data_IF_790005982190
#
_entry.id   IF_790005982190
#
_cell.length_a   1.000
_cell.length_b   1.000
_cell.length_c   1.000
_cell.angle_alpha   90.00
_cell.angle_beta   90.00
_cell.angle_gamma   90.00
#
_symmetry.space_group_name_H-M   'P 1'
#
loop_
_entity.id
_entity.type
_entity.pdbx_description
1 polymer ?
#
# COMPACT_ATOMS: atom_id res chain seq x y z
N UNK A 1 -4.96 -69.12 -30.85
CA UNK A 1 -3.78 -68.10 -30.14
C UNK A 1 -4.26 -67.64 -28.56
N UNK A 2 -4.17 -69.15 -27.92
CA UNK A 2 -3.15 -69.70 -26.81
C UNK A 2 -1.86 -68.39 -25.73
N UNK A 3 -2.70 -68.77 -24.85
CA UNK A 3 -1.98 -69.02 -23.20
C UNK A 3 -0.74 -68.49 -23.10
N UNK A 4 -0.78 -68.05 -21.67
CA UNK A 4 -1.25 -67.96 -20.36
C UNK A 4 -0.79 -67.12 -19.72
N UNK A 5 -1.28 -66.62 -18.40
CA UNK A 5 -0.83 -66.58 -16.88
C UNK A 5 0.51 -67.55 -16.03
N UNK A 6 0.72 -66.83 -14.45
CA UNK A 6 0.52 -67.24 -13.47
C UNK A 6 2.55 -67.31 -13.75
N UNK A 7 3.62 -67.62 -12.53
CA UNK A 7 2.51 -67.11 -10.75
C UNK A 7 3.83 -67.79 -9.87
N UNK A 8 3.33 -67.23 -8.95
CA UNK A 8 4.50 -67.55 -7.84
C UNK A 8 5.12 -66.84 -6.81
N UNK A 9 4.38 -66.65 -5.54
CA UNK A 9 4.42 -67.41 -4.60
C UNK A 9 5.41 -67.63 -3.61
N UNK A 10 5.23 -67.32 -2.47
CA UNK A 10 6.18 -67.72 -1.20
C UNK A 10 6.70 -66.71 -0.61
N UNK A 11 6.92 -66.53 1.18
CA UNK A 11 5.64 -67.12 2.00
C UNK A 11 6.04 -66.27 3.16
N UNK A 12 5.50 -66.67 3.95
CA UNK A 12 4.72 -66.27 5.06
C UNK A 12 5.79 -65.84 6.36
N UNK A 13 5.47 -65.01 7.22
CA UNK A 13 6.26 -64.16 8.70
C UNK A 13 5.47 -63.41 9.39
N UNK A 14 4.09 -63.40 10.04
CA UNK A 14 3.63 -63.26 11.05
C UNK A 14 3.95 -63.81 12.53
N UNK A 15 4.56 -62.24 13.01
CA UNK A 15 4.77 -62.19 14.32
C UNK A 15 4.92 -61.31 14.60
N UNK A 16 4.81 -60.19 15.82
CA UNK A 16 3.80 -60.33 17.17
C UNK A 16 3.96 -59.13 17.87
N UNK A 17 2.66 -58.13 18.60
CA UNK A 17 3.37 -57.50 19.50
C UNK A 17 4.10 -57.60 20.51
N UNK A 18 4.62 -56.49 21.10
CA UNK A 18 4.76 -56.59 22.42
C UNK A 18 5.84 -54.78 23.11
N UNK A 19 5.82 -54.06 23.73
CA UNK A 19 5.19 -53.53 24.67
C UNK A 19 6.61 -52.57 25.25
N UNK A 20 6.02 -51.45 25.48
CA UNK A 20 6.78 -50.30 26.02
C UNK A 20 7.18 -50.69 27.60
N UNK A 21 8.22 -50.88 27.59
CA UNK A 21 8.26 -49.98 28.95
C UNK A 21 9.64 -49.08 28.92
N UNK A 22 9.38 -47.62 29.59
CA UNK A 22 10.08 -46.62 30.18
C UNK A 22 11.39 -47.38 30.93
N UNK A 23 12.44 -46.05 29.99
CA UNK A 23 13.98 -46.51 30.88
C UNK A 23 14.77 -44.94 30.47
N UNK A 24 15.04 -44.72 31.82
CA UNK A 24 15.53 -43.64 32.49
C UNK A 24 17.14 -43.54 31.83
N UNK A 25 18.26 -42.89 31.00
CA UNK A 25 19.58 -43.86 31.46
C UNK A 25 19.85 -42.94 30.10
N UNK A 26 21.67 -42.10 31.25
CA UNK A 26 22.22 -40.87 31.05
C UNK A 26 23.26 -41.34 29.55
N UNK A 27 23.31 -40.63 29.02
CA UNK A 27 24.62 -40.31 27.76
C UNK A 27 24.84 -39.63 26.91
N UNK A 28 26.02 -39.14 26.87
CA UNK A 28 26.54 -38.12 25.87
C UNK A 28 27.07 -38.51 24.74
N UNK A 29 26.98 -37.85 23.61
CA UNK A 29 27.57 -37.62 22.37
C UNK A 29 27.48 -38.73 21.41
N UNK A 30 26.80 -38.46 20.31
CA UNK A 30 28.05 -38.05 18.97
C UNK A 30 26.76 -37.88 17.53
N UNK A 31 27.28 -36.80 16.74
CA UNK A 31 27.05 -36.23 15.71
C UNK A 31 26.50 -36.91 14.50
N UNK A 32 25.15 -36.49 13.87
CA UNK A 32 24.68 -37.24 12.31
C UNK A 32 23.49 -35.99 12.19
N UNK A 33 23.95 -35.26 11.22
CA UNK A 33 23.06 -33.93 10.97
C UNK A 33 22.65 -34.95 9.18
N UNK A 34 21.34 -34.64 9.29
CA UNK A 34 20.04 -34.58 8.07
C UNK A 34 19.10 -34.22 8.33
N UNK A 35 18.68 -33.30 7.48
CA UNK A 35 17.28 -32.51 7.79
C UNK A 35 16.15 -32.83 7.58
N UNK A 36 14.73 -32.62 7.90
CA UNK A 36 13.44 -32.44 7.77
C UNK A 36 13.23 -31.75 8.00
N UNK A 37 12.59 -30.16 7.65
CA UNK A 37 11.33 -29.00 7.21
C UNK A 37 10.85 -28.87 8.23
N UNK A 38 11.21 -27.19 7.82
CA UNK A 38 10.62 -25.93 8.45
C UNK A 38 9.18 -25.97 8.04
N UNK A 39 8.07 -26.35 9.60
CA UNK A 39 6.67 -25.77 9.65
C UNK A 39 6.74 -24.35 8.79
N UNK A 40 5.46 -24.62 8.10
CA UNK A 40 4.97 -22.86 8.14
C UNK A 40 5.02 -21.73 8.65
N UNK A 41 6.01 -21.29 8.83
CA UNK A 41 5.68 -19.77 9.35
C UNK A 41 4.22 -19.09 8.89
N UNK A 42 3.45 -19.24 9.61
CA UNK A 42 2.64 -17.57 9.61
C UNK A 42 3.17 -16.42 10.16
N UNK A 43 2.29 -15.37 9.55
CA UNK A 43 3.03 -13.99 9.95
C UNK A 43 3.63 -13.66 11.26
N UNK A 44 5.11 -14.23 11.55
CA UNK A 44 5.84 -14.22 12.34
C UNK A 44 5.77 -12.19 12.47
N UNK A 45 5.35 -11.82 13.94
CA UNK A 45 5.22 -10.76 14.54
C UNK A 45 6.89 -10.73 14.87
N UNK A 46 7.29 -9.78 14.18
CA UNK A 46 8.90 -9.80 14.56
C UNK A 46 8.71 -9.57 16.34
N UNK A 47 10.07 -10.64 16.55
CA UNK A 47 10.26 -10.29 18.00
C UNK A 47 11.00 -8.99 18.03
N UNK A 48 10.12 -8.21 19.75
CA UNK A 48 10.52 -6.78 20.06
C UNK A 48 12.34 -6.89 20.02
N UNK A 49 13.05 -6.39 19.03
CA UNK A 49 14.01 -6.27 19.84
C UNK A 49 15.54 -7.16 18.57
N UNK A 50 14.54 -7.77 17.59
CA UNK A 50 15.65 -8.94 16.28
C UNK A 50 15.84 -7.26 15.65
N UNK A 51 16.67 -7.63 15.07
CA UNK A 51 17.35 -6.22 13.72
C UNK A 51 17.12 -6.96 12.61
N UNK A 52 16.43 -6.67 11.64
CA UNK A 52 16.68 -7.25 10.57
C UNK A 52 17.82 -7.13 9.65
N UNK A 53 17.83 -8.37 8.76
CA UNK A 53 19.32 -8.26 8.38
C UNK A 53 19.25 -7.86 6.87
N UNK A 54 20.46 -7.20 6.81
CA UNK A 54 20.29 -6.12 5.11
C UNK A 54 19.42 -6.81 4.64
N UNK A 55 19.42 -8.27 3.98
CA UNK A 55 18.86 -8.80 2.60
C UNK A 55 17.34 -8.48 3.06
N UNK A 56 16.88 -8.84 4.69
CA UNK A 56 15.76 -9.18 4.99
C UNK A 56 14.77 -7.90 4.93
N UNK A 57 15.44 -6.27 5.05
CA UNK A 57 15.01 -5.07 4.87
C UNK A 57 15.20 -4.95 4.00
N UNK A 58 16.02 -5.21 2.41
CA UNK A 58 15.70 -5.11 1.16
C UNK A 58 14.80 -5.75 0.87
N UNK A 59 14.04 -6.70 0.75
CA UNK A 59 13.05 -7.87 0.69
C UNK A 59 11.56 -6.89 0.96
N UNK A 60 11.90 -6.48 2.57
CA UNK A 60 10.74 -5.87 3.17
C UNK A 60 10.29 -4.76 2.53
N UNK A 61 11.35 -3.57 2.30
CA UNK A 61 11.71 -2.21 0.95
C UNK A 61 10.88 -2.61 -0.34
N UNK A 62 11.25 -3.48 -0.38
CA UNK A 62 10.69 -4.13 -2.14
C UNK A 62 9.55 -4.53 -2.43
N UNK A 63 8.49 -5.08 -1.46
CA UNK A 63 7.53 -5.23 -1.25
C UNK A 63 6.44 -4.34 -1.47
N UNK A 64 6.62 -2.76 -1.13
CA UNK A 64 5.88 -2.03 -1.13
C UNK A 64 5.23 -1.68 -2.64
N UNK A 65 4.60 -1.83 -2.88
CA UNK A 65 3.67 -0.94 -4.23
C UNK A 65 2.92 0.58 -3.75
N UNK A 66 2.85 1.29 -4.71
CA UNK A 66 2.34 2.48 -4.69
C UNK A 66 1.02 2.42 -5.58
N UNK A 67 0.34 3.45 -5.46
CA UNK A 67 -1.28 4.24 -6.12
C UNK A 67 -0.52 5.62 -6.30
N UNK A 68 -0.83 6.15 -7.54
CA UNK A 68 -0.71 7.53 -8.12
C UNK A 68 -2.14 8.40 -7.43
N UNK A 69 -1.87 9.36 -7.05
CA UNK A 69 -2.85 10.49 -7.22
C UNK A 69 -2.24 11.67 -8.77
N UNK A 70 -3.24 11.61 -8.85
CA UNK A 70 -3.72 12.46 -10.21
C UNK A 70 -4.43 14.22 -9.35
N UNK A 71 -4.31 15.40 -9.65
CA UNK A 71 -4.74 16.63 -9.81
C UNK A 71 -5.08 16.87 -10.85
N UNK A 72 -5.94 17.95 -11.50
CA UNK A 72 -6.26 18.85 -12.51
C UNK A 72 -6.81 20.15 -11.62
N UNK A 73 -5.98 20.91 -11.80
CA UNK A 73 -5.63 22.39 -11.38
C UNK A 73 -6.18 23.21 -12.44
N UNK A 74 -7.30 24.28 -12.00
CA UNK A 74 -7.70 24.69 -13.25
C UNK A 74 -8.01 26.16 -12.65
N UNK A 75 -7.69 27.02 -13.78
CA UNK A 75 -7.86 28.66 -13.25
C UNK A 75 -9.21 29.01 -14.56
N UNK A 76 -10.22 29.68 -13.96
CA UNK A 76 -11.27 29.77 -14.74
C UNK A 76 -11.11 31.79 -15.35
N UNK A 77 -11.66 32.07 -16.48
CA UNK A 77 -11.97 33.49 -17.15
C UNK A 77 -12.50 33.89 -16.24
N UNK A 78 -13.37 34.17 -15.32
CA UNK A 78 -13.97 35.01 -14.46
C UNK A 78 -13.93 34.46 -12.82
N UNK A 79 -14.38 35.22 -12.23
CA UNK A 79 -14.97 34.88 -10.51
C UNK A 79 -15.76 33.61 -10.66
N UNK A 80 -15.48 32.89 -9.56
CA UNK A 80 -16.16 31.65 -9.35
C UNK A 80 -15.36 31.20 -8.32
N UNK A 81 -16.71 30.58 -7.06
CA UNK A 81 -16.72 30.37 -5.58
C UNK A 81 -17.43 28.86 -5.61
N UNK A 82 -16.85 27.77 -5.53
CA UNK A 82 -18.21 26.87 -4.60
C UNK A 82 -18.68 26.86 -3.57
N UNK A 83 -19.57 26.25 -3.50
CA UNK A 83 -20.95 26.46 -2.23
C UNK A 83 -20.34 25.65 -0.80
N UNK A 84 -19.01 24.81 -1.33
CA UNK A 84 -18.02 24.69 -0.28
C UNK A 84 -16.95 24.77 -0.73
N UNK A 85 -15.91 24.81 0.41
CA UNK A 85 -14.53 25.05 -0.13
C UNK A 85 -13.76 23.94 -1.03
N UNK A 86 -14.83 22.47 -0.12
CA UNK A 86 -14.34 21.13 -0.30
C UNK A 86 -15.53 20.50 -0.64
N UNK A 87 -15.53 19.95 -2.07
CA UNK A 87 -16.88 19.07 -1.99
C UNK A 87 -16.72 17.62 -2.62
N UNK A 88 -17.49 17.27 -2.47
CA UNK A 88 -17.28 15.79 -3.23
C UNK A 88 -18.16 15.72 -4.16
N UNK A 89 -17.25 14.69 -5.16
CA UNK A 89 -17.40 14.42 -7.06
C UNK A 89 -18.51 13.16 -6.52
N UNK A 90 -19.26 12.96 -7.07
CA UNK A 90 -19.70 11.02 -7.10
C UNK A 90 -19.33 10.52 -8.23
N UNK A 91 -18.27 9.43 -7.91
CA UNK A 91 -17.71 8.68 -9.47
C UNK A 91 -18.03 7.58 -10.03
N UNK A 92 -18.22 7.53 -10.94
CA UNK A 92 -18.95 6.54 -11.91
C UNK A 92 -18.25 5.88 -12.79
N UNK A 93 -17.26 5.38 -12.62
CA UNK A 93 -16.24 4.15 -13.38
C UNK A 93 -16.71 3.45 -14.70
N UNK A 94 -18.10 3.43 -15.19
CA UNK A 94 -18.68 3.08 -16.22
C UNK A 94 -18.54 4.55 -17.63
N UNK A 95 -18.69 5.57 -16.53
CA UNK A 95 -18.46 6.97 -17.47
C UNK A 95 -17.21 7.42 -17.38
N UNK A 96 -16.66 6.54 -16.59
CA UNK A 96 -15.21 7.38 -16.20
C UNK A 96 -15.16 8.57 -15.54
N UNK A 97 -16.04 8.64 -14.83
CA UNK A 97 -15.96 9.79 -13.82
C UNK A 97 -15.12 9.63 -12.54
N UNK A 98 -14.34 9.69 -12.73
CA UNK A 98 -13.16 9.28 -11.70
C UNK A 98 -12.58 10.16 -10.59
N UNK A 99 -13.35 11.48 -10.98
CA UNK A 99 -12.76 12.92 -9.42
C UNK A 99 -13.72 12.32 -8.41
N UNK A 100 -13.01 13.01 -7.53
CA UNK A 100 -13.30 12.33 -6.31
C UNK A 100 -13.87 13.54 -5.07
N UNK A 101 -12.89 14.17 -5.52
CA UNK A 101 -13.32 15.39 -4.80
C UNK A 101 -12.76 17.04 -5.49
N UNK A 102 -13.52 18.06 -5.69
CA UNK A 102 -12.91 19.33 -5.70
C UNK A 102 -12.81 20.27 -4.84
N UNK A 103 -12.02 20.82 -4.88
CA UNK A 103 -11.10 22.20 -4.15
C UNK A 103 -11.53 23.41 -4.73
N UNK A 104 -12.19 24.61 -3.89
CA UNK A 104 -11.84 25.70 -4.19
C UNK A 104 -10.59 26.16 -3.57
N UNK A 105 -9.60 26.54 -4.78
CA UNK A 105 -8.14 27.04 -4.07
C UNK A 105 -8.27 28.50 -3.65
N UNK A 106 -9.28 29.01 -4.11
CA UNK A 106 -9.23 30.64 -3.76
C UNK A 106 -9.66 31.35 -2.83
N UNK A 107 -10.81 29.94 -2.21
CA UNK A 107 -11.34 30.13 -0.62
C UNK A 107 -10.43 29.42 0.59
N UNK A 108 -9.84 28.40 0.00
CA UNK A 108 -8.73 27.98 0.67
C UNK A 108 -7.74 28.55 1.29
N UNK A 109 -7.07 29.51 0.22
CA UNK A 109 -5.76 30.15 0.49
C UNK A 109 -6.26 31.58 0.96
N UNK A 110 -7.70 32.23 0.56
CA UNK A 110 -7.90 32.94 0.85
C UNK A 110 -7.83 34.10 -0.12
N UNK A 111 -7.57 33.94 -1.43
CA UNK A 111 -7.29 34.57 -2.74
C UNK A 111 -8.55 35.32 -3.14
N UNK A 112 -8.10 36.52 -3.47
CA UNK A 112 -9.16 37.78 -3.83
C UNK A 112 -10.08 36.87 -5.30
N UNK A 113 -11.13 36.87 -5.31
CA UNK A 113 -12.03 36.56 -6.50
C UNK A 113 -11.58 37.53 -7.69
N UNK A 114 -10.48 37.43 -8.23
CA UNK A 114 -10.19 37.97 -9.61
C UNK A 114 -10.36 36.83 -11.08
N UNK A 115 -10.30 35.42 -10.66
CA UNK A 115 -10.53 34.02 -10.83
C UNK A 115 -10.59 33.06 -10.14
N UNK A 116 -11.71 32.17 -10.73
CA UNK A 116 -11.58 31.39 -10.09
C UNK A 116 -10.43 30.15 -10.01
N UNK A 117 -9.96 29.43 -8.78
CA UNK A 117 -9.36 28.59 -9.05
C UNK A 117 -9.81 26.88 -8.52
N UNK A 118 -9.97 25.78 -8.72
CA UNK A 118 -10.35 24.99 -8.47
C UNK A 118 -8.78 23.90 -8.49
N UNK A 119 -9.46 22.71 -7.95
CA UNK A 119 -8.16 21.54 -7.98
C UNK A 119 -9.24 20.11 -7.63
N UNK A 120 -9.27 19.81 -9.07
CA UNK A 120 -10.14 18.06 -8.94
C UNK A 120 -9.02 17.03 -8.66
N UNK A 121 -9.47 16.10 -7.80
CA UNK A 121 -8.36 15.57 -7.09
C UNK A 121 -9.11 13.92 -7.62
N UNK A 122 -8.10 12.88 -8.45
CA UNK A 122 -8.28 11.45 -8.65
C UNK A 122 -7.33 10.78 -7.79
N UNK A 123 -7.89 9.94 -7.01
CA UNK A 123 -7.12 8.73 -5.85
C UNK A 123 -6.88 7.83 -6.43
N UNK A 124 -6.07 7.12 -6.98
CA UNK A 124 -6.06 5.62 -7.37
C UNK A 124 -6.25 6.24 -8.89
N UNK A 125 -5.36 6.59 -9.38
CA UNK A 125 -5.22 7.50 -10.34
C UNK A 125 -5.14 6.56 -11.77
N UNK A 126 -4.61 5.14 -11.48
CA UNK A 126 -3.80 4.42 -12.27
C UNK A 126 -4.91 3.94 -14.06
N UNK A 127 -6.51 4.19 -13.64
CA UNK A 127 -7.70 4.20 -15.34
C UNK A 127 -7.36 5.49 -15.84
N UNK A 128 -7.13 6.39 -15.02
CA UNK A 128 -7.12 7.92 -15.77
C UNK A 128 -6.09 8.16 -16.41
N UNK A 129 -4.78 7.72 -15.76
CA UNK A 129 -3.30 7.53 -16.36
C UNK A 129 -3.09 6.92 -18.12
N UNK A 130 -4.26 5.57 -18.02
CA UNK A 130 -3.99 5.07 -19.54
C UNK A 130 -4.52 5.86 -20.45
N UNK A 131 -5.16 6.97 -20.63
CA UNK A 131 -5.88 7.66 -20.93
C UNK A 131 -4.72 9.12 -21.61
N UNK A 132 -4.79 9.47 -22.87
CA UNK A 132 -4.55 10.82 -23.41
C UNK A 132 -4.70 11.71 -22.36
N UNK A 133 -3.71 12.68 -21.92
CA UNK A 133 -3.99 14.01 -20.81
C UNK A 133 -5.13 14.47 -21.08
N UNK A 134 -5.43 14.85 -22.15
CA UNK A 134 -6.39 15.82 -22.81
C UNK A 134 -7.61 14.86 -22.49
N UNK A 135 -7.79 14.04 -22.99
CA UNK A 135 -9.02 13.09 -23.00
C UNK A 135 -9.44 13.06 -20.89
N UNK A 136 -8.85 12.86 -20.27
CA UNK A 136 -8.83 12.72 -19.26
C UNK A 136 -9.20 13.75 -18.22
N UNK A 137 -8.47 15.11 -18.63
CA UNK A 137 -8.91 16.69 -18.65
C UNK A 137 -10.61 16.42 -18.72
N UNK A 138 -10.86 16.42 -19.80
CA UNK A 138 -12.22 16.60 -20.32
C UNK A 138 -13.32 15.55 -19.85
N UNK A 139 -12.73 14.80 -19.67
CA UNK A 139 -14.03 13.81 -18.34
C UNK A 139 -14.30 14.33 -16.97
N UNK A 140 -12.83 15.05 -16.52
CA UNK A 140 -13.23 15.56 -15.12
C UNK A 140 -13.64 16.91 -15.37
N UNK A 141 -13.63 17.47 -16.22
CA UNK A 141 -14.64 18.56 -16.72
C UNK A 141 -16.16 18.40 -16.70
N UNK A 142 -16.27 17.51 -18.00
CA UNK A 142 -17.43 16.49 -17.99
C UNK A 142 -18.10 16.31 -16.51
N UNK A 143 -17.46 16.03 -15.70
CA UNK A 143 -18.72 15.08 -14.34
C UNK A 143 -18.59 16.55 -13.77
N UNK A 144 -17.50 17.01 -13.44
CA UNK A 144 -17.51 18.53 -13.20
C UNK A 144 -18.61 19.52 -13.26
N UNK A 145 -18.91 19.68 -14.61
CA UNK A 145 -20.12 20.30 -15.08
C UNK A 145 -21.27 19.65 -14.77
N UNK A 146 -21.76 18.39 -15.18
CA UNK A 146 -22.63 17.73 -14.98
C UNK A 146 -23.06 17.70 -13.49
N UNK A 147 -22.14 17.59 -12.38
CA UNK A 147 -22.78 17.60 -10.96
C UNK A 147 -22.95 19.01 -10.43
N UNK A 148 -22.25 20.10 -10.88
CA UNK A 148 -22.85 21.25 -10.51
C UNK A 148 -24.08 21.78 -10.89
N UNK A 149 -24.21 21.43 -12.22
CA UNK A 149 -25.92 21.39 -13.07
C UNK A 149 -26.66 21.11 -12.31
N UNK A 150 -26.80 19.62 -11.95
CA UNK A 150 -27.20 18.87 -11.02
C UNK A 150 -27.83 19.35 -9.88
N UNK A 151 -26.61 19.89 -9.03
CA UNK A 151 -26.71 20.80 -7.50
C UNK A 151 -27.52 22.15 -7.90
N UNK A 152 -27.99 21.98 -9.12
CA UNK A 152 -28.40 23.87 -9.46
C UNK A 152 -27.22 24.65 -8.68
N UNK A 153 -25.96 24.30 -9.50
CA UNK A 153 -25.05 25.33 -8.75
C UNK A 153 -24.74 26.38 -10.03
N UNK A 154 -23.81 27.22 -9.89
CA UNK A 154 -23.54 28.16 -11.07
C UNK A 154 -22.78 27.58 -12.27
N UNK A 155 -22.67 27.52 -13.14
CA UNK A 155 -21.94 27.16 -14.28
C UNK A 155 -20.83 26.97 -14.64
N UNK A 156 -20.23 26.31 -14.92
CA UNK A 156 -18.11 26.73 -14.50
C UNK A 156 -18.17 27.60 -15.56
N UNK A 157 -17.75 28.84 -15.32
CA UNK A 157 -16.89 29.88 -16.60
C UNK A 157 -16.18 29.44 -17.28
N UNK A 158 -15.39 29.63 -18.41
CA UNK A 158 -14.43 28.97 -19.25
C UNK A 158 -13.17 28.66 -18.12
N UNK A 159 -12.28 27.69 -18.93
CA UNK A 159 -11.13 27.21 -18.48
C UNK A 159 -10.48 28.00 -18.97
N UNK A 160 -9.23 29.02 -18.36
CA UNK A 160 -8.51 29.89 -18.73
C UNK A 160 -7.38 29.04 -18.98
N UNK A 161 -6.78 28.40 -17.55
CA UNK A 161 -5.86 27.33 -17.94
C UNK A 161 -5.92 26.40 -17.51
N UNK A 162 -5.13 25.02 -17.45
CA UNK A 162 -5.28 23.63 -16.82
C UNK A 162 -3.73 23.26 -16.29
N UNK A 163 -3.76 22.42 -15.65
CA UNK A 163 -2.55 21.46 -15.18
C UNK A 163 -2.53 20.39 -14.55
N UNK A 164 -2.38 19.72 -15.61
CA UNK A 164 -2.33 18.08 -14.92
C UNK A 164 -1.27 17.68 -14.37
N UNK A 165 -0.87 17.51 -12.74
CA UNK A 165 0.00 17.09 -11.67
C UNK A 165 -0.41 16.01 -11.27
N UNK A 166 0.94 14.85 -11.27
CA UNK A 166 0.46 13.66 -11.04
C UNK A 166 1.57 13.12 -10.13
N UNK A 167 1.56 12.77 -9.12
CA UNK A 167 2.52 11.50 -8.06
C UNK A 167 2.47 10.48 -7.90
N UNK A 168 2.67 9.48 -8.92
CA UNK A 168 3.26 8.80 -9.15
C UNK A 168 3.30 7.52 -8.10
N UNK A 169 3.46 7.81 -7.13
CA UNK A 169 4.54 7.01 -5.85
C UNK A 169 3.45 8.06 -4.98
N UNK A 170 2.22 8.30 -4.64
CA UNK A 170 1.58 9.35 -3.76
C UNK A 170 1.55 8.58 -2.39
N UNK A 171 1.01 7.37 -2.48
CA UNK A 171 0.61 6.91 -1.40
C UNK A 171 0.86 5.40 -1.64
N UNK A 172 1.54 4.62 -0.28
CA UNK A 172 1.91 3.04 -1.04
C UNK A 172 0.11 2.08 -0.52
N UNK A 173 0.17 1.47 -1.30
CA UNK A 173 -1.10 0.17 -0.70
C UNK A 173 -1.04 -0.44 0.46
N UNK A 174 -1.25 -0.05 1.46
CA UNK A 174 -1.84 -0.94 2.65
C UNK A 174 -2.53 -1.99 2.19
N UNK A 175 -2.04 -3.31 1.79
CA UNK A 175 -2.63 -4.49 1.51
C UNK A 175 -2.70 -5.26 2.66
N UNK A 176 -3.28 -6.35 2.71
CA UNK A 176 -4.25 -7.41 3.62
C UNK A 176 -2.26 -7.81 3.73
N UNK A 177 -1.52 -8.02 4.82
CA UNK A 177 -0.32 -9.13 4.94
C UNK A 177 0.95 -8.16 4.72
N UNK A 178 0.77 -6.36 4.26
CA UNK A 178 2.09 -6.37 3.83
C UNK A 178 2.84 -5.38 5.41
N UNK A 179 4.10 -5.95 5.23
CA UNK A 179 5.03 -5.73 6.57
C UNK A 179 5.65 -4.19 7.04
N UNK A 180 4.94 -3.61 7.33
CA UNK A 180 5.66 -2.76 7.66
C UNK A 180 6.93 -2.58 8.65
N UNK A 181 8.50 -1.71 8.17
CA UNK A 181 9.52 -2.39 9.28
C UNK A 181 9.32 -1.29 9.89
N UNK A 182 10.35 -1.83 11.48
CA UNK A 182 10.62 -0.68 12.54
C UNK A 182 11.33 0.24 11.68
N UNK A 183 11.53 1.26 12.62
CA UNK A 183 12.34 2.53 12.62
C UNK A 183 14.01 1.75 12.10
N UNK A 184 14.03 1.14 13.17
CA UNK A 184 15.52 0.06 13.18
C UNK A 184 16.06 -0.76 12.36
N UNK A 185 16.86 -0.33 11.41
CA UNK A 185 17.95 -1.37 10.31
C UNK A 185 18.90 -2.35 10.68
N UNK A 186 18.61 -2.54 11.35
CA UNK A 186 20.32 -3.08 12.60
C UNK A 186 21.14 -2.36 12.54
N UNK A 187 21.88 -1.65 11.62
CA UNK A 187 23.28 -0.77 11.70
C UNK A 187 22.97 0.15 12.68
N UNK A 188 23.83 0.59 13.52
CA UNK A 188 23.64 2.05 14.77
C UNK A 188 23.90 3.10 13.89
N UNK A 189 24.16 2.93 12.42
CA UNK A 189 24.31 4.70 11.85
C UNK A 189 23.27 4.55 10.72
N UNK A 190 22.15 3.86 10.32
CA UNK A 190 21.56 4.03 9.77
C UNK A 190 19.77 3.57 10.08
N UNK A 191 18.49 4.35 10.09
CA UNK A 191 17.16 4.73 10.65
C UNK A 191 16.46 4.86 9.40
N UNK A 192 15.55 4.21 9.45
CA UNK A 192 14.34 4.84 8.32
C UNK A 192 13.26 5.42 9.03
N UNK A 193 12.73 6.27 8.59
CA UNK A 193 11.51 7.14 8.77
C UNK A 193 10.78 7.50 7.78
N UNK A 194 9.57 8.07 8.04
CA UNK A 194 8.48 7.88 7.15
C UNK A 194 7.21 7.08 7.63
N UNK A 195 5.96 8.06 7.56
CA UNK A 195 4.34 7.19 7.35
C UNK A 195 4.05 5.74 7.03
N UNK A 196 5.49 5.34 6.60
CA UNK A 196 5.23 3.94 5.89
C UNK A 196 6.12 2.93 6.99
N UNK A 197 6.83 3.27 7.76
CA UNK A 197 7.45 2.82 9.02
C UNK A 197 6.31 2.07 10.30
N UNK A 198 6.44 0.46 10.85
CA UNK A 198 5.66 0.33 12.05
C UNK A 198 5.82 0.96 12.86
N UNK A 199 5.50 2.41 12.95
CA UNK A 199 4.84 2.73 14.66
C UNK A 199 3.79 2.68 15.35
N UNK A 200 3.10 1.36 14.72
CA UNK A 200 1.68 1.68 15.22
C UNK A 200 0.19 2.75 14.77
N UNK A 201 1.33 3.57 14.53
CA UNK A 201 -0.10 4.28 13.65
C UNK A 201 0.18 4.55 11.89
N UNK A 202 -1.08 5.03 11.64
CA UNK A 202 -1.95 4.92 10.12
C UNK A 202 -0.73 5.76 9.33
N UNK A 203 -0.76 5.30 8.15
CA UNK A 203 0.39 5.99 7.25
C UNK A 203 -0.34 7.71 6.70
N UNK A 204 0.06 8.82 7.96
CA UNK A 204 -0.33 10.18 7.85
C UNK A 204 0.77 10.80 8.12
N UNK A 205 0.57 11.96 7.87
CA UNK A 205 1.42 13.66 8.12
C UNK A 205 1.45 12.77 9.93
N UNK A 206 0.76 12.62 10.63
CA UNK A 206 1.34 12.48 12.24
C UNK A 206 2.09 11.48 12.20
N UNK A 207 1.52 10.36 11.68
CA UNK A 207 2.66 9.25 11.32
C UNK A 207 4.19 9.58 10.93
N UNK A 208 3.75 9.85 9.89
CA UNK A 208 5.75 10.55 9.62
C UNK A 208 6.65 11.13 10.87
N UNK A 209 5.59 12.21 11.12
CA UNK A 209 6.37 13.18 12.25
C UNK A 209 6.69 12.31 13.69
N UNK A 210 5.66 11.05 13.72
CA UNK A 210 6.08 10.04 15.03
C UNK A 210 6.99 9.15 14.03
N UNK A 211 6.98 8.72 13.40
CA UNK A 211 8.09 7.92 12.98
C UNK A 211 9.52 8.50 13.09
N UNK A 212 9.35 9.86 12.13
CA UNK A 212 11.04 10.85 12.15
C UNK A 212 11.49 10.74 13.86
N UNK A 213 10.71 11.22 14.75
CA UNK A 213 11.00 11.36 16.32
C UNK A 213 11.49 9.64 16.65
N UNK A 214 10.62 9.15 16.39
CA UNK A 214 11.56 7.01 17.01
C UNK A 214 12.61 6.58 16.28
N UNK A 215 13.04 7.34 15.12
CA UNK A 215 14.17 7.31 14.42
C UNK A 215 15.44 8.26 14.87
N UNK A 216 15.06 9.03 15.01
CA UNK A 216 16.07 10.08 15.75
C UNK A 216 16.94 9.53 17.17
N UNK A 217 15.69 9.09 18.02
CA UNK A 217 15.84 8.67 19.20
C UNK A 217 16.75 7.32 19.29
N UNK A 218 16.20 6.49 17.98
CA UNK A 218 17.26 5.32 18.17
C UNK A 218 18.55 5.42 17.29
N UNK A 219 18.70 6.39 16.76
CA UNK A 219 19.83 7.25 16.27
C UNK A 219 21.26 7.56 17.70
N UNK A 220 20.54 8.49 18.09
CA UNK A 220 21.12 8.92 19.64
C UNK A 220 21.89 7.93 20.70
N UNK A 221 20.33 6.91 21.16
CA UNK A 221 21.05 5.40 21.66
C UNK A 221 21.63 4.73 20.88
N UNK A 222 22.20 5.04 19.64
CA UNK A 222 23.03 3.96 19.10
C UNK A 222 24.79 3.96 19.13
N UNK A 223 24.90 5.83 19.55
CA UNK A 223 26.34 6.23 19.60
C UNK A 223 26.54 6.18 21.36
#
# INVERSE_FOLDING_TARGET
MSRPDAGGAGHAGRAGYTGCPLGCGTGRHHRGLRPARPLVAGPARACPGSRPSPPALLAALRAFEYSPIATLTLRLDGPYRLPLPMMMLREDTTRSHDGQWVFDRGTLLGLEPAHGELAIVVSCADSALQRPRQAAEDLLLEQLREQLTAGRHAPLPKIAASAWIVEKRATFLARPGLARPPNTTGSPKLMLAGDWTDTGYPATLEGAVRSGKLAAQALIASG
#
